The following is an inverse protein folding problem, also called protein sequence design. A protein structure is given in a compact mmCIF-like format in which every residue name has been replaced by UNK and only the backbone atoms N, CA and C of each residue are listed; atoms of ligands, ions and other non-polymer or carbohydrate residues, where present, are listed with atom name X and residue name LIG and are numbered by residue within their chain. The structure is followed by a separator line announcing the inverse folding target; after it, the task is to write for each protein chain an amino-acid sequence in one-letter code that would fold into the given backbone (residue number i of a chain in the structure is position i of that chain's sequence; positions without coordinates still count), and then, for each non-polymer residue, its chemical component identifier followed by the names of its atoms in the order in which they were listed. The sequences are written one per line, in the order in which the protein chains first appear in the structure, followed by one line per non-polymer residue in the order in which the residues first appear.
data_IF_151024135796
#
_entry.id   IF_151024135796
#
_cell.length_a   1.000
_cell.length_b   1.000
_cell.length_c   1.000
_cell.angle_alpha   90.00
_cell.angle_beta   90.00
_cell.angle_gamma   90.00
#
_symmetry.space_group_name_H-M   'P 1'
#
loop_
_entity.id
_entity.type
_entity.pdbx_description
1 polymer ?
#
# COMPACT_ATOMS: atom_id res chain seq x y z
N UNK A 1 2.00 4.89 12.00
CA UNK A 1 2.81 5.81 11.32
C UNK A 1 4.12 5.79 11.33
N UNK A 2 5.11 6.00 10.61
CA UNK A 2 5.99 6.03 10.44
C UNK A 2 6.89 7.26 10.13
N UNK A 3 6.40 8.27 11.44
CA UNK A 3 6.70 9.46 11.47
C UNK A 3 8.11 9.90 11.09
N UNK A 4 9.31 9.06 11.15
CA UNK A 4 10.44 9.20 10.48
C UNK A 4 10.60 8.92 8.88
N UNK A 5 9.89 8.37 9.11
CA UNK A 5 9.64 8.30 7.26
C UNK A 5 10.00 9.32 6.65
N UNK A 6 11.16 9.94 5.91
CA UNK A 6 11.47 11.37 5.94
C UNK A 6 10.60 11.21 3.66
N UNK A 7 11.09 10.22 3.19
CA UNK A 7 10.24 10.18 2.12
C UNK A 7 8.70 10.64 1.76
N UNK A 8 7.78 10.25 2.74
CA UNK A 8 6.17 10.40 2.62
C UNK A 8 6.39 12.09 2.59
N UNK A 9 7.38 12.70 3.76
CA UNK A 9 7.39 14.23 4.07
C UNK A 9 7.85 15.10 2.57
N UNK A 10 8.70 14.56 2.38
CA UNK A 10 9.78 15.37 1.13
C UNK A 10 8.86 14.61 -0.12
N UNK A 11 8.24 13.95 -0.13
CA UNK A 11 7.15 14.42 -1.22
C UNK A 11 6.47 14.72 -1.49
N UNK A 12 5.65 15.77 -0.33
CA UNK A 12 4.62 16.08 -0.07
C UNK A 12 5.33 17.17 -0.44
N UNK A 13 6.10 17.76 0.63
CA UNK A 13 7.05 18.77 -0.13
C UNK A 13 7.71 19.36 -1.47
N UNK A 14 7.84 18.43 -2.12
CA UNK A 14 8.20 18.53 -3.33
C UNK A 14 7.38 18.63 -4.26
N UNK A 15 5.99 18.01 -4.47
CA UNK A 15 4.95 18.25 -5.07
C UNK A 15 3.26 18.55 -4.84
N UNK A 16 3.40 19.27 -3.65
CA UNK A 16 2.29 20.52 -3.34
C UNK A 16 2.66 21.49 -3.81
N UNK A 17 3.81 22.23 -3.74
CA UNK A 17 3.74 24.03 -3.69
C UNK A 17 3.37 24.15 -5.20
N UNK A 18 3.50 23.02 -6.08
CA UNK A 18 3.25 23.56 -7.57
C UNK A 18 1.65 23.80 -7.67
N UNK A 19 0.81 22.99 -6.95
CA UNK A 19 -0.92 23.55 -6.81
C UNK A 19 -1.02 24.92 -5.93
N UNK A 20 -0.38 25.15 -5.38
CA UNK A 20 -0.56 26.55 -4.64
C UNK A 20 -0.83 27.76 -5.71
N UNK A 21 -1.53 28.43 -5.21
CA UNK A 21 -1.62 29.90 -5.60
C UNK A 21 -0.58 30.87 -5.54
N UNK A 22 0.15 30.61 -4.96
CA UNK A 22 1.78 31.39 -4.71
C UNK A 22 1.61 32.49 -3.66
N UNK A 23 0.07 32.60 -3.39
CA UNK A 23 0.12 33.50 -2.05
C UNK A 23 0.11 32.83 -0.58
N UNK A 24 1.42 33.44 -0.30
CA UNK A 24 2.45 33.26 1.16
C UNK A 24 0.63 33.68 2.10
N UNK A 25 0.02 34.45 2.43
CA UNK A 25 -1.19 34.26 3.40
C UNK A 25 -2.43 33.09 3.52
N UNK A 26 -2.31 32.25 2.23
CA UNK A 26 -3.10 30.88 2.52
C UNK A 26 -2.71 29.79 2.28
N UNK A 27 -1.27 30.04 2.16
CA UNK A 27 -0.30 28.96 1.57
C UNK A 27 -0.92 28.09 2.69
N UNK A 28 -0.84 27.89 4.03
CA UNK A 28 -0.71 27.17 5.13
C UNK A 28 -2.35 26.27 5.09
N UNK A 29 -3.15 27.27 4.37
CA UNK A 29 -4.37 26.62 4.44
C UNK A 29 -4.65 25.90 3.16
N UNK A 30 -4.40 25.75 2.40
CA UNK A 30 -4.12 25.66 0.91
C UNK A 30 -3.12 23.84 1.06
N UNK A 31 -2.13 24.38 2.14
CA UNK A 31 -1.56 23.06 2.16
C UNK A 31 -2.69 22.00 3.11
N UNK A 32 -2.73 22.43 4.55
CA UNK A 32 -3.76 21.67 4.89
C UNK A 32 -5.27 21.15 4.22
N UNK A 33 -5.50 22.00 3.04
CA UNK A 33 -6.95 21.19 2.53
C UNK A 33 -6.21 20.15 1.28
N UNK A 34 -5.18 20.33 1.15
CA UNK A 34 -4.90 19.01 0.19
C UNK A 34 -4.74 18.25 0.50
N UNK A 35 -3.59 18.24 1.75
CA UNK A 35 -3.37 17.16 2.84
C UNK A 35 -4.83 16.44 2.87
N UNK A 36 -5.89 17.18 3.33
CA UNK A 36 -6.94 16.47 3.57
C UNK A 36 -7.82 15.98 2.85
N UNK A 37 -7.75 16.30 1.03
CA UNK A 37 -8.37 16.10 0.41
C UNK A 37 -7.36 14.65 -0.18
N UNK A 38 -5.75 14.58 0.12
CA UNK A 38 -5.34 13.10 -0.43
C UNK A 38 -5.26 12.24 1.02
N UNK A 39 -5.40 12.74 2.43
CA UNK A 39 -6.00 11.60 2.98
C UNK A 39 -7.56 11.06 2.75
N UNK A 40 -8.15 11.78 2.22
CA UNK A 40 -9.86 11.12 2.06
C UNK A 40 -9.45 10.40 1.31
N UNK A 41 -8.84 10.55 -0.05
CA UNK A 41 -8.36 10.04 -1.40
C UNK A 41 -8.02 8.19 -0.50
N UNK A 42 -6.87 8.71 -0.13
CA UNK A 42 -6.16 7.55 0.22
C UNK A 42 -7.10 6.61 1.16
N UNK A 43 -7.67 6.91 2.02
CA UNK A 43 -8.97 6.26 2.70
C UNK A 43 -9.58 5.59 2.38
N UNK A 44 -10.58 6.51 1.37
CA UNK A 44 -11.70 5.91 0.18
C UNK A 44 -10.73 4.70 -0.54
N UNK A 45 -9.91 4.89 -1.04
CA UNK A 45 -8.57 3.39 -1.63
C UNK A 45 -8.39 2.73 -1.10
N UNK A 46 -8.20 2.67 0.38
CA UNK A 46 -7.85 1.37 1.10
C UNK A 46 -9.38 0.83 1.88
N UNK A 47 -10.61 1.82 2.16
CA UNK A 47 -11.49 1.17 2.18
C UNK A 47 -12.01 -0.09 1.40
N UNK A 48 -12.46 0.61 -0.07
CA UNK A 48 -12.47 -0.43 -1.30
C UNK A 48 -11.49 -1.28 -1.57
N UNK A 49 -10.43 -1.29 -1.20
CA UNK A 49 -9.74 -2.33 -0.86
C UNK A 49 -9.83 -3.28 0.16
N UNK A 50 -10.35 -2.72 1.35
CA UNK A 50 -10.44 -3.83 2.47
C UNK A 50 -12.04 -4.79 2.39
N UNK A 51 -12.80 -4.04 1.57
CA UNK A 51 -14.43 -4.25 1.16
C UNK A 51 -13.76 -5.33 0.10
N UNK A 52 -12.90 -4.94 -0.68
CA UNK A 52 -12.53 -5.99 -2.06
C UNK A 52 -11.91 -7.30 -1.57
N UNK A 53 -10.87 -7.05 -0.32
CA UNK A 53 -10.60 -8.00 0.53
C UNK A 53 -10.82 -9.12 1.21
N UNK A 54 -11.97 -8.38 1.82
CA UNK A 54 -12.37 -9.62 2.88
C UNK A 54 -13.66 -10.15 2.09
N UNK A 55 -14.51 -9.64 0.75
CA UNK A 55 -15.42 -10.64 -0.06
C UNK A 55 -14.21 -11.85 -1.15
N UNK A 56 -13.19 -11.14 -1.29
CA UNK A 56 -12.17 -12.50 -1.80
C UNK A 56 -11.28 -13.44 -0.81
N UNK A 57 -11.40 -13.00 0.64
CA UNK A 57 -11.14 -13.89 1.68
C UNK A 57 -12.21 -14.79 1.96
N UNK A 58 -13.65 -14.48 1.65
CA UNK A 58 -14.96 -15.60 1.84
C UNK A 58 -15.06 -16.54 0.61
N UNK A 59 -14.80 -15.68 -0.56
CA UNK A 59 -14.89 -16.96 -1.58
C UNK A 59 -13.40 -18.23 -1.93
N UNK A 60 -12.53 -17.48 -1.03
CA UNK A 60 -11.07 -18.04 -0.79
C UNK A 60 -11.07 -19.54 0.00
N UNK A 61 -11.68 -18.61 1.26
CA UNK A 61 -12.43 -19.87 2.04
C UNK A 61 -13.34 -20.75 1.85
N UNK A 62 -14.17 -20.27 1.32
CA UNK A 62 -15.36 -21.11 1.17
C UNK A 62 -15.12 -22.39 -0.29
N UNK A 63 -13.99 -21.90 -0.75
CA UNK A 63 -13.16 -23.03 -2.29
C UNK A 63 -12.45 -23.43 -1.65
N UNK A 64 -12.60 -24.87 -1.61
CA UNK A 64 -10.86 -26.43 -0.95
C UNK A 64 -10.15 -26.08 -2.18
N UNK A 65 -11.07 -25.89 -3.32
CA UNK A 65 -9.88 -25.65 -4.81
C UNK A 65 -9.09 -24.58 -4.56
N UNK A 66 -9.41 -23.42 -4.28
CA UNK A 66 -8.53 -22.13 -4.09
C UNK A 66 -7.64 -22.31 -3.31
N UNK A 67 -8.11 -22.83 -2.25
CA UNK A 67 -7.07 -22.80 -1.20
C UNK A 67 -5.91 -24.14 -1.21
N UNK A 68 -6.15 -25.29 -2.31
CA UNK A 68 -5.21 -26.14 -2.20
C UNK A 68 -4.41 -25.60 -3.04
N UNK A 69 -4.42 -24.40 -4.14
CA UNK A 69 -3.73 -23.82 -5.19
C UNK A 69 -3.13 -22.48 -4.14
N UNK A 70 -3.28 -22.08 -3.17
CA UNK A 70 -2.90 -21.23 -2.41
C UNK A 70 -1.86 -22.03 -1.36
N UNK A 71 -1.91 -23.07 -1.33
CA UNK A 71 -1.03 -24.10 -0.35
C UNK A 71 0.03 -24.41 -1.21
N UNK A 72 -0.33 -24.70 -2.46
CA UNK A 72 0.85 -25.00 -3.46
C UNK A 72 1.75 -23.88 -4.06
N UNK A 73 1.14 -23.06 -4.35
CA UNK A 73 1.56 -21.62 -4.45
C UNK A 73 2.83 -21.05 -3.82
N UNK A 74 2.69 -21.48 -2.05
CA UNK A 74 3.51 -21.55 -1.35
C UNK A 74 4.43 -22.30 -0.92
N UNK A 75 3.68 -23.55 -1.19
CA UNK A 75 5.00 -24.76 -1.23
C UNK A 75 6.04 -24.46 -2.27
N UNK A 76 5.40 -24.08 -3.45
CA UNK A 76 6.52 -23.72 -4.55
C UNK A 76 7.37 -22.44 -3.90
N UNK A 77 7.30 -21.67 -3.55
CA UNK A 77 7.98 -20.65 -3.44
C UNK A 77 9.00 -20.75 -2.44
N UNK A 78 8.64 -21.97 -1.02
CA UNK A 78 9.35 -22.43 0.18
C UNK A 78 10.67 -22.97 -0.51
N UNK A 79 9.75 -24.05 -1.70
CA UNK A 79 10.81 -25.01 -2.59
C UNK A 79 12.06 -24.22 -3.16
N UNK A 80 11.44 -23.44 -3.72
CA UNK A 80 12.29 -22.41 -4.74
C UNK A 80 13.41 -21.66 -3.93
N UNK A 81 13.17 -21.01 -2.37
CA UNK A 81 13.82 -20.39 -1.37
C UNK A 81 15.14 -21.64 -1.01
N UNK A 82 14.44 -22.31 -0.60
CA UNK A 82 15.17 -23.67 0.17
C UNK A 82 16.17 -23.89 -0.95
N UNK A 83 15.78 -24.02 -2.02
CA UNK A 83 16.75 -24.61 -3.27
C UNK A 83 18.06 -23.49 -4.12
N UNK A 84 17.58 -22.29 -4.18
CA UNK A 84 18.30 -21.06 -4.01
C UNK A 84 19.21 -21.08 -2.54
N UNK A 85 19.07 -21.54 -1.44
CA UNK A 85 19.78 -21.65 -0.29
C UNK A 85 20.78 -22.22 -0.40
N UNK A 86 20.48 -23.63 -0.92
CA UNK A 86 21.53 -24.94 -1.14
C UNK A 86 22.33 -24.71 -1.77
N UNK A 87 21.94 -23.77 -2.99
CA UNK A 87 22.82 -23.14 -4.47
C UNK A 87 23.44 -22.19 -3.80
N UNK A 88 23.05 -21.27 -2.86
CA UNK A 88 24.21 -20.34 -2.47
C UNK A 88 25.03 -20.81 -1.70
N UNK A 89 24.78 -21.65 -0.67
CA UNK A 89 25.96 -23.09 0.39
C UNK A 89 26.91 -23.59 -0.29
N UNK A 90 26.69 -23.88 -1.43
CA UNK A 90 27.66 -25.18 -2.38
C UNK A 90 28.59 -24.24 -3.62
#
# INVERSE_FOLDING_TARGET
MNILNPKLSIFFLALLPPFLSGNAATATQELALMGAVFMALTFAVFAVYAVAAAQARDWLLGSARAMRWLNRAFATVFAGLAGRLAMERA
#
